data_IF_531106547053
#
_entry.id   IF_531106547053
#
_cell.length_a   1.000
_cell.length_b   1.000
_cell.length_c   1.000
_cell.angle_alpha   90.00
_cell.angle_beta   90.00
_cell.angle_gamma   90.00
#
_symmetry.space_group_name_H-M   'P 1'
#
loop_
_entity.id
_entity.type
_entity.pdbx_description
1 polymer ?
#
# COMPACT_ATOMS: atom_id res chain seq x y z
N UNK A 1 12.42 -17.11 -11.66
CA UNK A 1 11.99 -15.42 -11.02
C UNK A 1 10.49 -16.34 -10.63
N UNK A 2 9.86 -16.01 -10.27
CA UNK A 2 8.66 -16.05 -9.67
C UNK A 2 7.38 -14.90 -10.04
N UNK A 3 6.29 -15.37 -10.80
CA UNK A 3 4.89 -14.25 -11.51
C UNK A 3 4.27 -14.41 -10.83
N UNK A 4 3.84 -13.22 -10.46
CA UNK A 4 2.51 -12.58 -9.63
C UNK A 4 1.76 -11.52 -10.16
N UNK A 5 0.53 -11.43 -10.20
CA UNK A 5 -0.39 -10.33 -10.38
C UNK A 5 -0.57 -9.32 -9.61
N UNK A 6 -0.10 -8.12 -10.36
CA UNK A 6 -0.34 -6.86 -9.55
C UNK A 6 -1.20 -5.97 -10.07
N UNK A 7 -1.87 -5.08 -9.24
CA UNK A 7 -2.93 -4.11 -9.92
C UNK A 7 -1.95 -2.66 -9.98
N UNK A 8 -2.35 -2.05 -10.66
CA UNK A 8 -1.55 -0.51 -11.17
C UNK A 8 -2.65 0.27 -11.25
N UNK A 9 -2.52 1.71 -11.49
CA UNK A 9 -3.39 2.87 -11.30
C UNK A 9 -2.45 3.43 -12.87
N UNK A 10 -3.99 3.27 -13.97
CA UNK A 10 -3.83 4.01 -14.95
C UNK A 10 -4.47 5.16 -15.44
N UNK A 11 -4.01 6.14 -15.99
CA UNK A 11 -5.21 7.21 -16.77
C UNK A 11 -5.74 6.63 -18.00
N UNK A 12 -6.89 6.37 -18.25
CA UNK A 12 -7.65 6.35 -19.14
C UNK A 12 -8.42 7.23 -20.13
N UNK A 13 -8.48 7.75 -20.82
CA UNK A 13 -9.55 8.42 -21.50
C UNK A 13 -10.46 7.44 -22.38
N UNK A 14 -11.74 7.99 -21.44
CA UNK A 14 -13.17 7.26 -22.67
C UNK A 14 -13.25 7.80 -23.61
N UNK A 15 -13.77 7.17 -24.77
CA UNK A 15 -14.58 7.40 -25.91
C UNK A 15 -15.12 8.52 -25.90
N UNK A 16 -15.75 8.92 -24.85
CA UNK A 16 -16.52 10.35 -24.61
C UNK A 16 -15.30 11.67 -24.45
N UNK A 17 -13.97 11.12 -24.24
CA UNK A 17 -12.87 11.99 -23.83
C UNK A 17 -12.72 12.90 -22.46
N UNK A 18 -13.51 12.24 -21.61
CA UNK A 18 -13.11 12.02 -20.28
C UNK A 18 -11.98 11.03 -19.62
N UNK A 19 -11.09 11.35 -19.33
CA UNK A 19 -10.66 10.66 -18.19
C UNK A 19 -10.57 10.37 -16.96
N UNK A 20 -10.34 8.91 -17.09
CA UNK A 20 -10.42 8.13 -15.34
C UNK A 20 -9.61 7.19 -15.10
N UNK A 21 -9.44 7.70 -13.71
CA UNK A 21 -8.45 6.13 -13.13
C UNK A 21 -8.91 5.09 -13.00
N UNK A 22 -8.46 4.28 -13.59
CA UNK A 22 -8.61 2.62 -14.21
C UNK A 22 -7.67 2.20 -13.04
N UNK A 23 -8.06 0.78 -12.93
CA UNK A 23 -7.21 -0.24 -12.52
C UNK A 23 -6.47 -1.53 -13.25
N UNK A 24 -5.43 -1.52 -13.90
CA UNK A 24 -4.93 -2.26 -14.20
C UNK A 24 -4.02 -3.60 -14.55
N UNK A 25 -4.67 -5.06 -14.54
CA UNK A 25 -3.82 -5.97 -13.79
C UNK A 25 -2.16 -6.43 -14.72
N UNK A 26 -1.17 -6.11 -14.41
CA UNK A 26 0.07 -6.37 -15.12
C UNK A 26 0.63 -7.94 -14.12
N UNK A 27 1.38 -8.90 -15.19
CA UNK A 27 1.67 -10.17 -14.39
C UNK A 27 3.45 -9.43 -14.34
N UNK A 28 4.12 -9.82 -13.05
CA UNK A 28 5.54 -8.96 -12.59
C UNK A 28 6.29 -10.36 -12.43
N UNK A 29 7.51 -10.28 -12.37
CA UNK A 29 8.36 -11.02 -11.98
C UNK A 29 9.33 -10.31 -11.26
N UNK A 30 9.28 -10.74 -9.91
CA UNK A 30 10.94 -10.50 -8.87
C UNK A 30 12.03 -11.09 -9.05
N UNK A 31 13.20 -9.95 -8.86
CA UNK A 31 14.53 -11.04 -9.11
C UNK A 31 14.86 -11.41 -8.17
N UNK A 32 15.10 -12.73 -7.64
CA UNK A 32 15.43 -12.85 -6.36
C UNK A 32 16.82 -12.96 -5.58
N UNK A 33 17.76 -12.21 -6.96
CA UNK A 33 19.37 -11.62 -7.28
C UNK A 33 19.22 -10.05 -6.22
N UNK A 34 18.69 -9.85 -7.00
CA UNK A 34 18.17 -8.04 -6.63
C UNK A 34 16.45 -8.02 -6.08
N UNK A 35 16.30 -8.29 -4.80
CA UNK A 35 15.31 -8.38 -3.90
C UNK A 35 14.78 -6.85 -3.98
N UNK A 36 15.46 -5.66 -3.71
CA UNK A 36 15.41 -4.84 -3.36
C UNK A 36 14.85 -3.74 -5.44
N UNK A 37 15.39 -4.55 -6.34
CA UNK A 37 15.26 -3.78 -7.88
C UNK A 37 13.71 -3.88 -8.17
N UNK A 38 13.19 -2.96 -8.58
CA UNK A 38 11.59 -2.86 -9.47
C UNK A 38 11.36 -3.85 -10.37
N UNK A 39 10.10 -4.57 -9.65
CA UNK A 39 9.95 -5.91 -10.48
C UNK A 39 9.43 -5.87 -11.70
N UNK A 40 10.35 -6.93 -12.51
CA UNK A 40 10.27 -6.75 -13.98
C UNK A 40 8.54 -6.81 -14.28
N UNK A 41 8.05 -6.50 -15.27
CA UNK A 41 7.00 -5.86 -15.64
C UNK A 41 6.47 -6.82 -17.49
N UNK A 42 5.86 -8.31 -17.08
CA UNK A 42 6.13 -9.38 -18.01
C UNK A 42 4.73 -9.13 -19.12
N UNK A 43 3.84 -8.72 -18.47
CA UNK A 43 2.44 -9.00 -19.14
C UNK A 43 1.23 -7.79 -18.97
N UNK A 44 0.71 -7.12 -19.94
CA UNK A 44 -0.25 -6.20 -19.36
C UNK A 44 -1.97 -6.72 -20.07
N UNK A 45 -2.64 -6.84 -18.93
CA UNK A 45 -3.74 -7.74 -18.48
C UNK A 45 -5.32 -6.88 -18.73
N UNK A 46 -4.95 -5.74 -18.60
CA UNK A 46 -6.12 -4.47 -18.30
C UNK A 46 -6.59 -4.48 -17.42
N UNK A 47 -7.69 -3.80 -17.59
CA UNK A 47 -8.66 -3.50 -16.16
C UNK A 47 -9.73 -5.01 -15.75
N UNK A 48 -9.80 -5.70 -16.53
CA UNK A 48 -10.86 -7.25 -16.51
C UNK A 48 -9.94 -7.67 -17.05
N UNK A 49 -8.68 -8.57 -16.71
CA UNK A 49 -7.87 -9.25 -16.89
C UNK A 49 -8.47 -10.87 -16.82
N UNK A 50 -7.92 -11.52 -18.09
CA UNK A 50 -8.68 -12.82 -18.24
C UNK A 50 -7.17 -13.93 -18.51
N UNK A 51 -6.79 -15.10 -18.01
CA UNK A 51 -5.76 -15.54 -18.19
C UNK A 51 -6.23 -16.63 -19.10
N UNK A 52 -6.04 -16.35 -20.69
CA UNK A 52 -5.95 -17.85 -21.63
C UNK A 52 -5.36 -18.79 -21.63
N UNK A 53 -5.47 -19.77 -22.62
CA UNK A 53 -4.24 -20.48 -22.92
C UNK A 53 -3.03 -19.94 -23.69
N UNK A 54 -3.49 -19.19 -24.79
CA UNK A 54 -2.77 -18.41 -25.74
C UNK A 54 -1.98 -17.00 -24.99
N UNK A 55 -2.45 -16.62 -23.71
CA UNK A 55 -1.45 -15.91 -22.91
C UNK A 55 -0.40 -17.06 -22.42
N UNK A 56 -0.68 -17.77 -21.99
CA UNK A 56 0.07 -18.93 -21.28
C UNK A 56 1.28 -19.27 -21.97
N UNK A 57 1.17 -19.72 -23.58
CA UNK A 57 1.61 -19.99 -24.70
C UNK A 57 1.90 -19.24 -24.97
N UNK A 58 2.13 -18.33 -25.12
CA UNK A 58 2.97 -16.49 -25.52
C UNK A 58 3.69 -16.41 -24.43
N UNK A 59 3.36 -16.51 -23.08
CA UNK A 59 4.39 -15.98 -22.23
C UNK A 59 5.66 -17.26 -21.81
N UNK A 60 5.14 -18.55 -21.87
CA UNK A 60 6.04 -19.55 -21.92
C UNK A 60 7.17 -19.07 -22.70
N UNK A 61 6.72 -18.94 -24.05
CA UNK A 61 7.79 -18.73 -25.05
C UNK A 61 8.96 -17.54 -24.82
N UNK A 62 8.16 -16.79 -24.57
CA UNK A 62 9.10 -15.39 -24.36
C UNK A 62 9.36 -15.21 -23.10
N UNK A 63 9.53 -15.86 -21.81
CA UNK A 63 9.60 -15.70 -20.79
C UNK A 63 10.17 -16.98 -19.86
N UNK A 64 11.06 -18.05 -20.60
CA UNK A 64 11.13 -19.47 -20.24
C UNK A 64 11.76 -19.39 -18.90
N UNK A 65 12.21 -18.80 -18.12
CA UNK A 65 13.10 -18.40 -17.11
C UNK A 65 11.75 -18.34 -15.46
N UNK A 66 11.13 -17.72 -15.87
CA UNK A 66 9.54 -17.19 -15.12
C UNK A 66 8.78 -18.56 -15.01
N UNK A 67 8.63 -18.87 -13.20
CA UNK A 67 7.86 -19.51 -12.76
C UNK A 67 6.75 -19.19 -12.50
N UNK A 68 5.72 -19.58 -13.42
CA UNK A 68 4.06 -19.40 -13.61
C UNK A 68 3.09 -19.44 -12.99
N UNK A 69 2.51 -20.03 -11.47
CA UNK A 69 1.29 -20.34 -11.09
C UNK A 69 0.21 -19.73 -11.47
N UNK A 70 -0.08 -20.44 -13.01
CA UNK A 70 -1.24 -19.50 -13.70
C UNK A 70 -2.56 -20.20 -12.96
N UNK A 71 -2.59 -21.20 -12.32
CA UNK A 71 -4.02 -21.02 -11.43
C UNK A 71 -4.70 -20.00 -10.19
N UNK A 72 -2.76 -20.04 -9.54
CA UNK A 72 -2.83 -18.38 -8.95
C UNK A 72 -3.42 -17.37 -9.23
N UNK A 73 -2.66 -16.61 -10.50
CA UNK A 73 -2.60 -15.98 -11.33
C UNK A 73 -4.37 -15.88 -11.68
N UNK A 74 -4.80 -16.75 -12.03
CA UNK A 74 -6.13 -17.04 -12.57
C UNK A 74 -7.23 -16.25 -11.30
N UNK A 75 -6.89 -17.27 -10.38
CA UNK A 75 -7.50 -16.86 -9.25
C UNK A 75 -7.40 -15.11 -8.45
N UNK A 76 -6.47 -14.60 -8.27
CA UNK A 76 -5.89 -13.71 -8.60
C UNK A 76 -6.53 -12.65 -9.23
N UNK A 77 -6.45 -13.09 -10.45
CA UNK A 77 -7.32 -11.88 -11.71
C UNK A 77 -8.39 -11.79 -10.96
N UNK A 78 -9.74 -12.53 -10.71
CA UNK A 78 -11.27 -13.14 -10.27
C UNK A 78 -11.24 -12.09 -9.35
N UNK A 79 -10.14 -11.46 -8.46
CA UNK A 79 -10.50 -10.35 -7.53
C UNK A 79 -9.70 -9.83 -7.79
N UNK A 80 -10.85 -8.29 -8.15
CA UNK A 80 -10.85 -7.35 -7.58
C UNK A 80 -10.06 -6.38 -6.53
N UNK A 81 -9.26 -5.68 -6.94
CA UNK A 81 -8.62 -5.17 -5.81
C UNK A 81 -9.10 -4.17 -4.74
N UNK A 82 -8.84 -4.11 -3.68
CA UNK A 82 -8.99 -3.44 -2.83
C UNK A 82 -9.06 -1.68 -2.89
N UNK A 83 -10.50 -1.03 -3.08
CA UNK A 83 -10.65 0.26 -3.06
C UNK A 83 -9.77 1.06 -2.18
N UNK A 84 -8.84 1.39 -1.70
CA UNK A 84 -8.40 2.20 -0.72
C UNK A 84 -8.82 3.51 -0.67
N UNK A 85 -9.48 4.31 -1.22
CA UNK A 85 -10.49 5.21 -0.90
C UNK A 85 -11.32 5.19 -0.22
N UNK A 86 -12.05 3.94 -0.63
CA UNK A 86 -13.01 4.03 0.53
C UNK A 86 -12.78 3.21 1.63
N UNK A 87 -11.44 3.05 2.12
CA UNK A 87 -11.58 2.41 3.71
C UNK A 87 -11.42 3.58 4.29
N UNK A 88 -11.39 3.34 5.66
CA UNK A 88 -10.69 4.27 7.00
C UNK A 88 -9.71 3.56 7.11
N UNK A 89 -8.81 4.43 7.87
CA UNK A 89 -7.00 4.25 8.29
C UNK A 89 -7.25 3.10 9.25
N UNK A 90 -8.30 2.55 10.17
CA UNK A 90 -8.32 1.19 10.94
C UNK A 90 -8.23 -0.10 10.24
N UNK A 91 -9.22 0.34 8.63
CA UNK A 91 -9.39 -0.95 7.60
C UNK A 91 -8.27 -0.94 7.22
N UNK A 92 -7.25 -0.13 6.76
CA UNK A 92 -6.31 -0.09 6.04
C UNK A 92 -5.15 -0.66 6.87
N UNK A 93 -4.93 -0.24 8.23
CA UNK A 93 -4.32 -1.27 9.31
C UNK A 93 -4.37 -2.42 9.30
N UNK A 94 -5.44 -2.84 9.65
CA UNK A 94 -5.50 -4.45 9.75
C UNK A 94 -5.70 -5.35 8.62
N UNK A 95 -6.04 -4.66 7.20
CA UNK A 95 -5.37 -5.42 6.08
C UNK A 95 -4.25 -4.72 5.65
N UNK A 96 -3.64 -3.96 6.16
CA UNK A 96 -2.41 -3.65 5.60
C UNK A 96 -1.15 -4.63 4.17
N UNK A 97 -0.72 -5.32 5.08
CA UNK A 97 0.04 -6.29 4.45
C UNK A 97 -0.66 -6.99 2.79
N UNK A 98 -1.95 -6.89 2.64
CA UNK A 98 -2.79 -7.52 1.77
C UNK A 98 -3.00 -6.81 1.13
N UNK A 99 -3.30 -6.22 1.17
CA UNK A 99 -3.42 -4.55 0.26
C UNK A 99 -2.36 -4.25 -0.61
N UNK A 100 -0.95 -4.11 0.31
CA UNK A 100 0.36 -3.80 0.24
C UNK A 100 1.18 -5.03 -1.19
N UNK A 101 0.09 -5.92 -0.74
CA UNK A 101 0.50 -7.32 -1.91
C UNK A 101 -0.22 -7.24 -2.91
N UNK A 102 -1.80 -6.37 -3.10
CA UNK A 102 -2.31 -6.62 -4.02
C UNK A 102 -2.00 -4.74 -5.22
N UNK A 103 -0.95 -4.51 -4.40
CA UNK A 103 -0.46 -3.08 -5.08
C UNK A 103 0.44 -3.12 -5.62
N UNK A 104 1.53 -4.34 -5.42
CA UNK A 104 2.69 -4.77 -5.99
C UNK A 104 3.81 -4.97 -4.66
N UNK A 105 3.27 -4.39 -3.86
CA UNK A 105 4.27 -3.65 -2.45
C UNK A 105 4.86 -4.78 -1.55
N UNK A 106 6.12 -4.87 -1.19
CA UNK A 106 6.35 -5.80 -0.18
C UNK A 106 6.07 -5.36 1.37
N UNK A 107 5.81 -5.56 1.86
CA UNK A 107 5.53 -4.54 3.54
C UNK A 107 6.64 -4.68 4.33
N UNK A 108 8.42 -5.12 4.00
CA UNK A 108 9.14 -5.30 4.50
C UNK A 108 10.35 -4.00 3.64
N UNK A 109 10.32 -3.93 2.52
CA UNK A 109 10.91 -2.55 1.94
C UNK A 109 10.24 -1.84 2.13
N UNK A 110 8.72 -1.27 1.85
CA UNK A 110 8.02 0.05 2.23
C UNK A 110 8.05 0.34 3.48
N UNK A 111 8.46 -0.33 4.65
CA UNK A 111 8.70 -0.12 6.00
C UNK A 111 9.83 0.39 6.54
N UNK A 112 10.83 -0.17 5.10
CA UNK A 112 12.23 0.60 5.55
C UNK A 112 12.21 2.04 5.11
N UNK A 113 11.97 2.02 3.59
CA UNK A 113 11.72 3.19 3.07
C UNK A 113 11.36 4.04 4.10
N UNK A 114 9.84 4.10 4.93
CA UNK A 114 8.95 4.81 5.48
C UNK A 114 9.29 5.03 6.74
N UNK A 115 10.39 3.75 7.32
CA UNK A 115 11.19 4.28 8.76
C UNK A 115 12.98 4.58 8.46
N UNK A 116 13.19 5.08 7.60
CA UNK A 116 14.61 5.88 6.77
C UNK A 116 15.63 4.77 7.20
N UNK A 117 15.26 3.27 7.03
CA UNK A 117 16.20 2.93 7.16
C UNK A 117 16.80 2.13 9.33
N UNK A 118 15.96 3.22 10.08
CA UNK A 118 16.30 2.93 11.66
C UNK A 118 14.84 2.52 12.41
N UNK A 119 13.71 3.04 11.70
CA UNK A 119 12.40 2.30 12.08
C UNK A 119 11.97 1.16 10.69
N UNK A 120 10.52 0.79 11.96
CA UNK A 120 9.86 -0.39 11.57
C UNK A 120 8.28 -0.09 11.61
N UNK A 121 7.96 1.32 11.51
CA UNK A 121 6.81 1.90 11.95
C UNK A 121 5.72 0.75 11.32
N UNK A 122 5.09 0.60 10.15
CA UNK A 122 4.71 -0.51 9.71
C UNK A 122 4.49 -1.80 10.39
N UNK A 123 5.55 -2.24 10.96
CA UNK A 123 5.86 -3.38 11.30
C UNK A 123 5.02 -3.02 12.68
N UNK A 124 4.97 -2.13 13.24
CA UNK A 124 4.57 -2.01 14.36
C UNK A 124 3.10 -1.59 14.40
N UNK A 125 2.86 -1.04 13.48
CA UNK A 125 0.89 -1.05 12.99
C UNK A 125 0.85 -2.95 12.92
N UNK A 126 0.96 -3.62 12.45
CA UNK A 126 0.65 -4.99 12.20
C UNK A 126 0.85 -5.32 13.57
N UNK A 127 1.85 -5.03 14.72
CA UNK A 127 1.76 -5.88 15.93
C UNK A 127 1.10 -5.24 16.62
N UNK A 128 0.25 -4.33 16.91
CA UNK A 128 -0.37 -3.34 17.70
C UNK A 128 -2.11 -3.59 17.03
N UNK A 129 -2.10 -4.04 15.89
CA UNK A 129 -3.11 -4.64 14.99
C UNK A 129 -3.85 -5.73 15.54
N UNK A 130 -2.35 -6.69 15.92
CA UNK A 130 -2.84 -8.04 15.88
C UNK A 130 -3.20 -8.44 17.20
N UNK A 131 -3.30 -7.49 18.35
CA UNK A 131 -3.91 -7.68 19.92
C UNK A 131 -5.17 -7.37 19.93
N UNK A 132 -6.40 -7.76 19.86
CA UNK A 132 -7.20 -7.91 20.10
C UNK A 132 -7.86 -7.30 21.04
N UNK A 133 -7.14 -7.52 22.25
CA UNK A 133 -7.48 -6.88 23.54
C UNK A 133 -6.98 -4.99 23.59
N UNK A 134 -5.88 -5.17 23.15
CA UNK A 134 -4.90 -3.85 23.38
C UNK A 134 -5.80 -3.25 22.25
N UNK A 135 -6.24 -3.41 21.07
CA UNK A 135 -7.30 -2.67 20.01
C UNK A 135 -8.53 -2.58 20.66
N UNK A 136 -9.16 -3.45 21.14
CA UNK A 136 -10.52 -2.93 21.98
C UNK A 136 -10.29 -2.16 23.18
N UNK A 137 -9.17 -1.84 23.89
CA UNK A 137 -8.95 -0.89 24.72
C UNK A 137 -8.70 0.79 23.93
N UNK A 138 -8.22 0.66 22.90
CA UNK A 138 -7.63 1.92 22.01
C UNK A 138 -9.04 2.28 21.44
N UNK A 139 -9.92 1.55 20.95
CA UNK A 139 -11.09 1.76 20.74
C UNK A 139 -11.56 2.41 21.40
N UNK A 140 -11.79 1.80 22.79
CA UNK A 140 -13.10 2.67 23.65
C UNK A 140 -12.16 3.65 24.25
N UNK A 141 -10.62 4.26 24.27
CA UNK A 141 -10.57 5.62 24.92
C UNK A 141 -10.03 6.61 23.88
N UNK A 142 -9.49 6.05 22.59
CA UNK A 142 -9.43 6.83 21.90
C UNK A 142 -10.68 7.00 20.50
N UNK A 143 -11.61 6.18 20.76
CA UNK A 143 -12.82 6.14 19.73
C UNK A 143 -12.28 5.45 18.56
N UNK A 144 -10.92 5.04 18.22
CA UNK A 144 -10.45 4.40 16.69
C UNK A 144 -9.05 3.30 17.60
N UNK A 145 -8.83 2.62 16.22
CA UNK A 145 -7.08 2.23 16.60
C UNK A 145 -6.09 2.96 16.31
N UNK A 146 -6.71 3.74 15.01
CA UNK A 146 -5.93 5.08 14.58
C UNK A 146 -5.61 6.94 15.33
N UNK A 147 -6.78 6.90 15.95
CA UNK A 147 -6.80 7.61 16.53
C UNK A 147 -6.18 7.08 17.75
N UNK A 148 -6.04 6.44 18.45
CA UNK A 148 -5.23 6.33 19.37
C UNK A 148 -3.91 6.29 18.92
N UNK A 149 -3.35 5.72 17.95
CA UNK A 149 -1.97 6.00 16.97
C UNK A 149 -1.39 7.75 16.57
N UNK A 150 -2.40 7.96 16.12
CA UNK A 150 -2.65 9.74 16.38
C UNK A 150 -1.70 10.70 17.66
N UNK A 151 -2.69 9.64 18.51
CA UNK A 151 -2.21 10.46 20.01
C UNK A 151 -0.54 9.95 20.76
N UNK A 152 -0.60 8.49 20.29
CA UNK A 152 -0.18 8.41 21.20
C UNK A 152 1.18 7.54 20.12
N UNK A 153 1.20 7.53 19.22
CA UNK A 153 2.52 6.57 17.72
C UNK A 153 1.94 7.42 16.92
N UNK A 154 2.11 9.22 17.06
CA UNK A 154 1.59 9.80 15.77
C UNK A 154 2.92 9.70 14.33
N UNK A 155 4.46 9.06 14.25
CA UNK A 155 4.83 8.49 14.06
C UNK A 155 4.24 7.07 12.87
N UNK A 156 3.97 6.42 13.60
CA UNK A 156 3.07 5.21 13.12
C UNK A 156 2.00 5.54 12.12
N UNK A 157 1.24 6.84 12.68
CA UNK A 157 0.34 7.40 11.78
C UNK A 157 0.27 7.70 10.99
N UNK A 158 1.01 8.53 11.05
CA UNK A 158 2.05 9.46 9.71
C UNK A 158 2.30 8.21 8.86
N UNK A 159 3.00 7.07 8.92
CA UNK A 159 3.74 6.13 8.26
C UNK A 159 2.15 5.67 7.55
N UNK A 160 1.12 5.31 8.00
CA UNK A 160 -0.18 4.56 7.91
C UNK A 160 -1.03 5.56 6.89
N UNK A 161 -0.97 7.19 7.04
CA UNK A 161 -1.14 8.08 6.22
C UNK A 161 -0.47 8.10 4.55
N UNK A 162 1.12 7.91 4.98
CA UNK A 162 1.86 8.03 3.84
C UNK A 162 1.56 6.74 2.97
N UNK A 163 1.00 5.36 3.59
CA UNK A 163 0.41 4.31 2.53
C UNK A 163 -0.48 4.77 2.14
N UNK A 164 -1.63 5.08 2.65
CA UNK A 164 -3.07 5.85 1.79
C UNK A 164 -2.41 6.45 0.75
N UNK A 165 -1.70 7.64 0.81
CA UNK A 165 -1.17 8.34 -0.36
C UNK A 165 -0.43 7.82 -0.88
N UNK A 166 0.41 6.91 -0.46
CA UNK A 166 1.06 5.78 -2.14
C UNK A 166 -0.15 5.44 -2.85
N UNK A 167 -0.77 4.70 -2.29
CA UNK A 167 -1.97 3.97 -3.00
C UNK A 167 -2.97 4.53 -4.08
N UNK A 168 -3.42 5.77 -3.21
CA UNK A 168 -4.11 6.79 -4.16
C UNK A 168 -3.69 7.22 -4.88
N UNK A 169 -2.83 8.23 -4.57
CA UNK A 169 -2.21 9.60 -5.33
C UNK A 169 -0.98 9.24 -5.68
N UNK A 170 -0.59 8.15 -5.67
CA UNK A 170 0.98 7.48 -6.19
C UNK A 170 1.94 8.32 -5.46
N UNK A 171 3.69 7.51 -6.19
CA UNK A 171 4.59 7.45 -6.20
C UNK A 171 5.01 9.47 -5.94
N UNK A 172 4.83 9.83 -6.91
CA UNK A 172 5.26 11.52 -6.66
C UNK A 172 4.36 12.36 -5.30
N UNK A 173 3.03 12.07 -4.85
CA UNK A 173 2.54 12.52 -3.88
C UNK A 173 3.45 12.39 -2.78
N UNK A 174 3.53 10.70 -2.49
CA UNK A 174 4.79 10.40 -1.13
C UNK A 174 5.65 11.13 -0.90
N UNK A 175 6.22 11.19 -2.30
CA UNK A 175 7.73 11.82 -2.71
C UNK A 175 7.78 13.52 -2.05
N UNK A 176 6.80 14.17 -2.49
CA UNK A 176 6.50 15.69 -1.80
C UNK A 176 6.21 15.35 -0.37
N UNK A 177 5.40 14.65 0.20
CA UNK A 177 5.16 14.66 1.32
C UNK A 177 6.23 14.33 1.99
N UNK A 178 7.62 13.30 1.98
CA UNK A 178 8.52 12.63 2.23
C UNK A 178 9.80 14.31 2.40
N UNK A 179 9.42 14.96 1.44
CA UNK A 179 9.73 16.29 0.92
C UNK A 179 10.03 17.16 1.73
N UNK A 180 8.48 17.17 2.11
CA UNK A 180 8.59 17.97 3.69
C UNK A 180 8.37 17.48 4.56
N UNK A 181 9.15 16.44 4.80
CA UNK A 181 9.13 15.94 6.57
C UNK A 181 10.81 16.52 6.79
N UNK A 182 11.15 17.24 8.10
CA UNK A 182 12.23 17.34 8.81
C UNK A 182 13.46 16.55 8.50
N UNK A 183 14.46 17.27 8.57
CA UNK A 183 15.65 16.11 8.51
C UNK A 183 15.70 15.08 9.74
N UNK A 184 15.78 13.86 9.32
CA UNK A 184 15.85 12.71 10.22
C UNK A 184 17.18 12.45 11.25
N UNK A 185 17.45 12.93 12.08
CA UNK A 185 18.70 12.02 12.98
C UNK A 185 18.29 11.87 14.05
N UNK A 186 19.25 11.10 14.67
CA UNK A 186 18.74 10.49 16.08
C UNK A 186 18.88 11.18 17.18
N UNK A 187 18.18 11.63 17.85
CA UNK A 187 17.81 12.38 19.11
C UNK A 187 17.30 13.96 18.98
N UNK A 188 17.58 15.07 19.52
CA UNK A 188 16.58 16.24 19.38
C UNK A 188 15.96 16.48 18.03
N UNK A 189 16.22 16.12 17.14
CA UNK A 189 15.52 15.80 15.14
C UNK A 189 14.33 15.10 15.46
N UNK A 190 14.20 14.04 16.19
CA UNK A 190 13.67 13.30 16.65
C UNK A 190 11.78 13.64 17.12
N UNK A 191 12.07 14.49 17.88
CA UNK A 191 10.95 15.01 18.65
C UNK A 191 10.81 16.46 17.50
N UNK A 192 11.21 16.91 16.43
CA UNK A 192 10.59 17.95 15.62
C UNK A 192 9.84 17.20 14.81
N UNK A 193 10.74 15.80 13.87
CA UNK A 193 9.95 14.80 13.17
C UNK A 193 8.70 14.86 13.84
N UNK A 194 8.37 14.38 15.03
CA UNK A 194 7.22 13.65 15.83
C UNK A 194 6.17 14.96 15.89
N UNK A 195 6.58 16.20 16.18
CA UNK A 195 5.57 17.33 16.03
C UNK A 195 5.41 17.70 14.70
N UNK A 196 6.00 17.77 13.75
CA UNK A 196 5.70 17.75 12.22
C UNK A 196 4.64 16.64 11.71
N UNK A 197 4.74 15.23 12.07
CA UNK A 197 3.62 14.22 12.04
C UNK A 197 1.94 14.40 12.72
N UNK A 198 2.54 15.27 14.10
CA UNK A 198 1.42 15.49 14.56
C UNK A 198 0.54 16.72 14.35
N UNK A 199 1.16 18.06 13.38
CA UNK A 199 0.87 18.76 12.82
C UNK A 199 -0.09 18.29 11.52
N UNK A 200 0.70 17.40 10.87
CA UNK A 200 0.04 16.94 9.40
C UNK A 200 -0.98 16.01 9.86
N UNK A 201 -1.31 15.46 10.52
CA UNK A 201 -2.35 14.21 11.40
C UNK A 201 -3.72 15.35 12.02
N UNK A 202 -3.17 16.61 12.54
CA UNK A 202 -4.23 17.66 12.82
C UNK A 202 -4.95 18.46 11.89
N UNK A 203 -4.27 18.17 10.36
CA UNK A 203 -4.95 19.00 9.32
C UNK A 203 -5.47 17.70 8.54
N UNK A 204 -5.46 16.16 8.27
CA UNK A 204 -5.81 15.31 7.86
C UNK A 204 -7.21 14.89 9.07
N UNK A 205 -7.58 14.87 9.53
CA UNK A 205 -8.55 14.26 10.64
C UNK A 205 -9.68 13.19 9.97
N UNK A 206 -9.29 11.91 10.93
CA UNK A 206 -9.95 10.72 10.16
C UNK A 206 -11.10 11.13 9.71
N UNK A 207 -11.84 10.37 8.77
CA UNK A 207 -12.80 9.95 7.72
C UNK A 207 -14.00 10.11 9.32
N UNK A 208 -15.14 10.95 9.43
CA UNK A 208 -15.82 10.92 10.34
C UNK A 208 -16.57 9.87 9.79
N UNK A 209 -16.94 9.20 10.74
CA UNK A 209 -18.11 7.57 10.44
C UNK A 209 -19.23 8.68 9.99
N UNK A 210 -19.73 8.14 8.51
CA UNK A 210 -20.63 8.07 8.12
C UNK A 210 -22.07 7.53 9.23
N UNK A 211 -22.46 8.25 10.07
CA UNK A 211 -23.80 7.77 10.71
C UNK A 211 -24.89 7.78 10.32
N UNK A 212 -25.01 7.01 9.06
CA UNK A 212 -26.29 6.85 8.69
C UNK A 212 -26.56 6.05 9.77
N UNK A 213 -27.90 6.59 10.28
CA UNK A 213 -28.65 5.65 11.27
C UNK A 213 -30.71 5.09 10.63
#
# INVERSE_FOLDING_TARGET
MQARLVWYREQRTLPNGRERMVRVAWIVADDPEQPEAAPRHLAYLGADPTITDRLREEFAALYPEVDADWDDLARSAEIAPTDVAKLTLDELAFRLRMILGEYGYLLDQIDFRLGKGWRRPLRQVELFARDAVAVGRFERTAGSFYAYLCQKHPETAYALLKIRTLLIDGEEALEAMEAAEPEFKPGSRFARYRAHCREVLSKTPPPEPDLEI
#
